data_IF_068514997999
#
_entry.id   IF_068514997999
#
_cell.length_a   1.000
_cell.length_b   1.000
_cell.length_c   1.000
_cell.angle_alpha   90.00
_cell.angle_beta   90.00
_cell.angle_gamma   90.00
#
_symmetry.space_group_name_H-M   'P 1'
#
loop_
_entity.id
_entity.type
_entity.pdbx_description
1 polymer ?
#
# COMPACT_ATOMS: atom_id res chain seq x y z
N UNK A 1 -2.56 -22.63 2.60
CA UNK A 1 -2.92 -20.93 3.11
C UNK A 1 -2.97 -19.94 1.90
N UNK A 2 -3.77 -20.08 1.17
CA UNK A 2 -3.88 -18.89 0.08
C UNK A 2 -3.83 -17.36 0.55
N UNK A 3 -3.23 -16.52 0.09
CA UNK A 3 -2.99 -15.06 0.50
C UNK A 3 -3.34 -13.90 -1.05
N UNK A 4 -4.47 -13.41 -0.79
CA UNK A 4 -4.11 -12.38 -1.32
C UNK A 4 -3.32 -10.92 -1.34
N UNK A 5 -2.63 -10.38 -1.62
CA UNK A 5 -1.88 -8.82 -2.10
C UNK A 5 -2.57 -7.87 -2.13
N UNK A 6 -2.34 -6.83 -1.58
CA UNK A 6 -3.12 -6.13 -2.26
C UNK A 6 -1.95 -4.73 -2.48
N UNK A 7 -1.47 -4.62 -3.76
CA UNK A 7 -0.46 -3.77 -3.61
C UNK A 7 -0.68 -2.26 -5.17
N UNK A 8 -0.02 -1.13 -4.71
CA UNK A 8 -0.28 0.03 -5.49
C UNK A 8 1.02 0.28 -6.10
N UNK A 9 0.88 1.28 -7.16
CA UNK A 9 1.81 1.37 -8.06
C UNK A 9 1.49 3.37 -7.32
N UNK A 10 2.73 3.83 -6.47
CA UNK A 10 3.17 5.34 -6.39
C UNK A 10 4.08 5.92 -7.52
N UNK A 11 3.99 7.03 -7.56
CA UNK A 11 5.39 7.91 -7.85
C UNK A 11 6.85 7.54 -6.93
N UNK A 12 7.28 7.50 -7.03
CA UNK A 12 9.42 7.40 -6.47
C UNK A 12 8.90 8.59 -5.34
N UNK A 13 9.12 8.01 -4.26
CA UNK A 13 9.77 8.75 -2.76
C UNK A 13 10.86 9.81 -3.41
N UNK A 14 11.67 9.49 -4.81
CA UNK A 14 12.84 10.44 -4.28
C UNK A 14 12.70 11.04 -6.03
N UNK A 15 11.16 10.83 -7.18
CA UNK A 15 11.40 12.15 -7.29
C UNK A 15 10.34 13.27 -7.32
N UNK A 16 10.38 14.23 -8.03
CA UNK A 16 10.05 15.48 -8.10
C UNK A 16 8.22 15.70 -8.06
N UNK A 17 8.05 15.55 -6.73
CA UNK A 17 6.32 15.65 -6.99
C UNK A 17 5.83 16.69 -7.50
N UNK A 18 5.21 16.74 -8.62
CA UNK A 18 4.11 17.27 -9.41
C UNK A 18 2.56 17.45 -9.48
N UNK A 19 2.01 18.45 -9.22
CA UNK A 19 0.42 18.65 -8.91
C UNK A 19 -0.01 18.78 -10.52
N UNK A 20 -0.95 18.33 -10.62
CA UNK A 20 -1.69 19.15 -11.82
C UNK A 20 -2.50 20.64 -11.53
N UNK A 21 -2.33 21.23 -12.04
CA UNK A 21 -2.77 22.75 -11.90
C UNK A 21 -4.35 22.94 -11.63
N UNK A 22 -5.09 22.45 -12.54
CA UNK A 22 -6.47 21.92 -12.57
C UNK A 22 -7.08 20.96 -12.23
N UNK A 23 -6.57 20.22 -11.90
CA UNK A 23 -7.56 18.92 -10.93
C UNK A 23 -6.08 18.56 -9.72
N UNK A 24 -5.57 19.45 -9.26
CA UNK A 24 -4.46 19.15 -8.20
C UNK A 24 -4.11 17.35 -8.02
N UNK A 25 -4.36 16.69 -8.74
CA UNK A 25 -4.02 15.29 -8.50
C UNK A 25 -2.05 15.07 -9.05
N UNK A 26 -1.78 14.14 -8.51
CA UNK A 26 -0.27 13.99 -8.38
C UNK A 26 0.04 13.46 -9.85
N UNK A 27 0.68 14.33 -10.08
CA UNK A 27 1.42 14.05 -11.83
C UNK A 27 1.68 12.56 -11.66
N UNK A 28 1.48 11.56 -12.38
CA UNK A 28 2.54 10.36 -12.56
C UNK A 28 2.96 9.53 -13.70
N UNK A 29 3.02 10.90 -14.75
CA UNK A 29 4.17 11.04 -15.58
C UNK A 29 5.57 10.56 -15.32
N UNK A 30 6.00 10.47 -14.24
CA UNK A 30 7.34 10.59 -13.56
C UNK A 30 7.84 9.11 -12.91
N UNK A 31 8.69 8.61 -12.49
CA UNK A 31 9.18 7.42 -12.34
C UNK A 31 8.00 6.97 -11.03
N UNK A 32 7.67 5.77 -11.16
CA UNK A 32 6.79 4.68 -10.40
C UNK A 32 7.69 3.96 -9.83
N UNK A 33 6.79 3.25 -8.61
CA UNK A 33 7.65 1.96 -8.00
C UNK A 33 6.07 1.15 -6.97
N UNK A 34 6.56 0.34 -6.86
CA UNK A 34 5.58 -0.36 -6.08
C UNK A 34 5.67 0.39 -4.76
N UNK A 35 4.61 0.58 -4.19
CA UNK A 35 4.44 1.06 -3.04
C UNK A 35 5.48 0.68 -1.43
N UNK A 36 6.26 1.51 -1.16
CA UNK A 36 7.31 0.81 -0.26
C UNK A 36 6.80 -0.25 1.18
N UNK A 37 5.15 0.61 1.45
CA UNK A 37 4.40 -0.11 2.74
C UNK A 37 4.31 -1.56 1.85
N UNK A 38 3.59 -1.59 1.04
CA UNK A 38 3.21 -2.75 -0.05
C UNK A 38 4.30 -4.42 -0.05
N UNK A 39 5.73 -3.81 -0.27
CA UNK A 39 6.73 -4.70 0.08
C UNK A 39 6.94 -5.40 1.30
N UNK A 40 6.62 -4.98 2.56
CA UNK A 40 6.19 -5.41 3.45
C UNK A 40 5.29 -6.58 3.78
N UNK A 41 4.14 -6.11 2.88
CA UNK A 41 2.76 -6.70 2.81
C UNK A 41 3.30 -7.80 1.61
N UNK A 42 3.76 -7.76 1.01
CA UNK A 42 4.08 -9.58 -0.19
C UNK A 42 5.40 -10.38 0.83
N UNK A 43 6.18 -9.23 1.38
CA UNK A 43 7.08 -10.19 1.69
C UNK A 43 6.81 -11.33 3.03
N UNK A 44 5.72 -10.75 4.19
CA UNK A 44 4.48 -11.51 5.65
C UNK A 44 4.00 -12.13 4.57
N UNK A 45 3.25 -12.31 3.05
CA UNK A 45 2.30 -13.02 2.50
C UNK A 45 3.49 -13.99 2.42
N UNK A 46 4.63 -14.20 1.86
CA UNK A 46 5.70 -15.08 1.20
C UNK A 46 6.39 -15.94 2.29
N UNK A 47 6.35 -15.39 3.54
CA UNK A 47 6.90 -15.78 4.80
C UNK A 47 5.82 -16.41 4.89
N UNK A 48 4.54 -15.92 4.94
CA UNK A 48 3.84 -17.00 5.62
C UNK A 48 2.95 -18.35 5.00
N UNK A 49 3.09 -17.86 3.13
CA UNK A 49 3.49 -19.14 2.24
C UNK A 49 4.63 -20.04 2.90
N UNK A 50 5.74 -19.61 3.05
CA UNK A 50 6.42 -20.61 2.90
C UNK A 50 6.68 -21.05 4.54
N UNK A 51 6.18 -20.98 5.38
CA UNK A 51 5.65 -21.69 6.34
C UNK A 51 4.34 -23.05 6.65
N UNK A 52 3.19 -22.29 6.17
CA UNK A 52 2.15 -23.02 5.49
C UNK A 52 1.60 -23.14 4.48
N UNK A 53 2.47 -22.92 3.03
CA UNK A 53 1.73 -23.47 1.96
C UNK A 53 0.96 -22.60 1.53
N UNK A 54 0.79 -23.14 0.31
CA UNK A 54 -0.45 -22.35 -0.61
C UNK A 54 0.03 -21.31 -1.71
N UNK A 55 -0.66 -19.89 -1.93
CA UNK A 55 -0.27 -19.59 -2.87
C UNK A 55 -0.14 -17.87 -2.39
N UNK A 56 -0.05 -17.17 -2.69
CA UNK A 56 0.13 -15.41 -3.00
C UNK A 56 -0.09 -15.10 -4.45
N UNK A 57 -1.10 -14.20 -4.21
CA UNK A 57 -1.73 -13.61 -5.33
C UNK A 57 -1.56 -11.92 -5.30
N UNK A 58 -0.85 -11.45 -6.38
CA UNK A 58 -0.79 -9.87 -5.52
C UNK A 58 -2.12 -9.08 -7.00
N UNK A 59 -2.64 -8.52 -6.20
CA UNK A 59 -3.97 -7.59 -6.54
C UNK A 59 -3.96 -6.23 -6.76
N UNK A 60 -4.27 -5.28 -7.64
CA UNK A 60 -3.58 -4.25 -8.01
C UNK A 60 -4.93 -3.72 -9.10
N UNK A 61 -5.10 -2.28 -8.14
CA UNK A 61 -6.25 -1.40 -9.02
C UNK A 61 -5.01 -0.01 -9.57
N UNK A 62 -5.31 0.53 -10.89
CA UNK A 62 -4.08 0.55 -11.76
C UNK A 62 -4.37 1.25 -13.07
N UNK A 63 -3.43 1.99 -13.88
CA UNK A 63 -3.65 2.20 -14.91
C UNK A 63 -2.84 1.00 -15.94
N UNK A 64 -2.99 0.87 -16.46
CA UNK A 64 -2.17 -0.05 -17.53
C UNK A 64 -0.54 -0.28 -17.27
N UNK A 65 -0.01 1.02 -16.85
CA UNK A 65 1.39 1.32 -16.16
C UNK A 65 1.74 0.40 -14.79
N UNK A 66 0.73 0.41 -14.02
CA UNK A 66 0.72 -0.35 -13.10
C UNK A 66 1.18 -1.67 -13.09
N UNK A 67 1.48 -2.14 -14.00
CA UNK A 67 1.86 -3.73 -14.33
C UNK A 67 2.81 -3.84 -13.84
N UNK A 68 4.27 -2.50 -14.04
CA UNK A 68 5.05 -2.38 -13.64
C UNK A 68 5.89 -2.88 -12.38
N UNK A 69 4.64 -2.62 -11.12
CA UNK A 69 4.70 -2.65 -10.04
C UNK A 69 4.46 -4.08 -9.48
N UNK A 70 3.17 -4.56 -10.10
CA UNK A 70 2.50 -5.91 -9.85
C UNK A 70 3.73 -6.60 -10.85
N UNK A 71 4.48 -6.50 -11.36
CA UNK A 71 5.73 -7.20 -11.61
C UNK A 71 6.42 -7.21 -10.70
N UNK A 72 6.99 -6.15 -10.38
CA UNK A 72 8.17 -6.80 -9.16
C UNK A 72 7.62 -6.99 -7.76
N UNK A 73 6.65 -7.48 -7.89
CA UNK A 73 5.79 -8.36 -6.35
C UNK A 73 5.19 -9.75 -6.97
N UNK A 74 5.57 -9.70 -8.42
CA UNK A 74 6.04 -11.57 -9.10
C UNK A 74 7.21 -12.29 -8.64
N UNK A 75 8.04 -10.91 -9.15
CA UNK A 75 9.91 -11.03 -9.10
C UNK A 75 9.67 -11.51 -7.66
N UNK A 76 9.83 -10.54 -6.33
CA UNK A 76 9.92 -10.84 -5.20
C UNK A 76 9.46 -12.31 -4.93
N UNK A 77 8.71 -13.20 -5.38
CA UNK A 77 7.95 -14.43 -5.53
C UNK A 77 6.59 -14.66 -5.01
N UNK A 78 5.53 -13.82 -5.17
CA UNK A 78 4.48 -13.76 -5.67
C UNK A 78 3.85 -14.83 -6.72
N UNK A 79 2.65 -15.79 -6.85
CA UNK A 79 2.56 -16.95 -7.82
C UNK A 79 2.07 -16.45 -9.25
N UNK A 80 1.01 -15.34 -8.51
CA UNK A 80 -0.17 -14.98 -10.38
C UNK A 80 -0.29 -13.63 -9.83
N UNK A 81 -0.85 -13.02 -10.45
CA UNK A 81 -1.61 -11.78 -9.96
C UNK A 81 -2.73 -11.09 -11.43
N UNK A 82 -3.53 -10.49 -10.24
CA UNK A 82 -4.82 -9.58 -10.95
C UNK A 82 -4.33 -8.21 -11.03
N UNK A 83 -4.85 -7.43 -12.47
CA UNK A 83 -4.69 -6.20 -12.42
C UNK A 83 -6.27 -5.52 -12.69
N UNK A 84 -7.11 -4.44 -12.20
CA UNK A 84 -7.64 -3.99 -12.34
C UNK A 84 -7.56 -3.00 -13.20
N UNK A 85 -7.96 -2.58 -14.17
CA UNK A 85 -7.25 -1.45 -15.22
C UNK A 85 -8.70 -0.80 -16.26
N UNK A 86 -9.00 0.19 -15.79
CA UNK A 86 -10.18 0.63 -17.20
C UNK A 86 -10.39 2.27 -16.34
N UNK A 87 -10.50 2.88 -17.72
CA UNK A 87 -10.52 4.57 -17.80
C UNK A 87 -11.57 4.91 -16.88
N UNK A 88 -12.71 4.20 -17.13
CA UNK A 88 -13.78 4.65 -15.75
C UNK A 88 -13.46 4.58 -14.48
N UNK A 89 -12.37 3.73 -14.00
CA UNK A 89 -11.45 3.99 -12.39
C UNK A 89 -11.26 5.30 -12.04
N UNK A 90 -10.44 6.01 -13.17
CA UNK A 90 -9.67 6.99 -13.01
C UNK A 90 -10.32 8.41 -12.17
N UNK A 91 -9.81 8.25 -11.18
CA UNK A 91 -10.22 9.26 -9.90
C UNK A 91 -10.79 8.76 -8.80
N UNK A 92 -11.08 7.54 -8.49
CA UNK A 92 -11.38 6.50 -7.73
C UNK A 92 -11.07 7.29 -6.15
N UNK A 93 -11.38 7.88 -5.08
CA UNK A 93 -11.37 7.55 -4.06
C UNK A 93 -11.39 6.24 -3.20
N UNK A 94 -10.96 7.11 -2.21
CA UNK A 94 -10.80 5.49 -0.94
C UNK A 94 -11.96 4.28 -0.67
N UNK A 95 -13.27 5.02 -1.14
CA UNK A 95 -14.74 4.41 -1.20
C UNK A 95 -14.71 3.95 -2.79
N UNK A 96 -14.55 4.24 -3.72
CA UNK A 96 -14.57 4.00 -4.73
C UNK A 96 -13.59 2.94 -5.34
N UNK A 97 -12.27 3.21 -4.95
CA UNK A 97 -11.38 2.34 -5.08
C UNK A 97 -11.37 1.03 -4.12
N UNK A 98 -12.20 0.78 -2.82
CA UNK A 98 -11.84 -0.01 -2.32
C UNK A 98 -13.35 -0.95 -2.82
N UNK A 99 -13.99 -0.11 -3.19
CA UNK A 99 -15.55 -1.39 -4.13
C UNK A 99 -15.24 -2.06 -5.11
N UNK A 100 -13.91 -1.17 -5.85
CA UNK A 100 -13.56 -2.18 -7.20
C UNK A 100 -12.04 -3.35 -6.57
N UNK A 101 -11.71 -3.23 -5.38
CA UNK A 101 -10.48 -4.17 -5.02
C UNK A 101 -11.61 -5.16 -4.75
N UNK A 102 -12.97 -5.20 -3.43
CA UNK A 102 -13.55 -5.73 -2.94
C UNK A 102 -14.15 -6.79 -4.34
N UNK A 103 -14.71 -6.49 -5.48
CA UNK A 103 -15.52 -7.30 -6.51
C UNK A 103 -14.24 -7.85 -6.73
N UNK A 104 -12.94 -7.37 -7.16
CA UNK A 104 -11.49 -8.38 -7.95
C UNK A 104 -11.27 -8.98 -6.49
N UNK A 105 -11.32 -9.40 -5.10
CA UNK A 105 -11.05 -9.96 -4.46
C UNK A 105 -11.90 -11.07 -3.96
N UNK A 106 -13.16 -10.85 -4.58
CA UNK A 106 -14.66 -12.37 -4.96
C UNK A 106 -14.38 -13.09 -5.77
N UNK A 107 -13.47 -12.55 -6.99
CA UNK A 107 -12.83 -13.85 -7.94
C UNK A 107 -11.88 -14.36 -7.98
N UNK A 108 -11.28 -14.19 -6.27
CA UNK A 108 -9.86 -15.25 -6.43
C UNK A 108 -10.11 -15.77 -4.73
N UNK A 109 -9.17 -17.12 -4.93
CA UNK A 109 -9.48 -18.06 -3.41
C UNK A 109 -8.53 -17.42 -2.47
N UNK A 110 -8.92 -16.76 -1.29
CA UNK A 110 -8.17 -16.02 -0.51
C UNK A 110 -8.70 -16.62 0.75
N UNK A 111 -7.59 -16.96 2.35
CA UNK A 111 -8.00 -16.89 3.58
C UNK A 111 -7.40 -15.77 4.21
N UNK A 112 -6.69 -15.29 3.85
CA UNK A 112 -6.21 -14.01 4.15
C UNK A 112 -5.84 -12.81 2.74
N UNK A 113 -6.25 -11.35 3.16
CA UNK A 113 -5.65 -10.47 2.25
C UNK A 113 -5.31 -9.41 3.12
N UNK A 114 -3.60 -9.14 2.78
CA UNK A 114 -2.70 -8.37 3.53
C UNK A 114 -2.55 -6.88 2.50
N UNK A 115 -2.45 -5.83 3.09
CA UNK A 115 -1.83 -4.72 2.64
C UNK A 115 -1.02 -4.00 3.03
N UNK A 116 -0.21 -3.13 2.69
CA UNK A 116 0.69 -2.00 3.67
C UNK A 116 -0.14 -1.02 4.06
N UNK A 117 0.38 -0.78 5.49
CA UNK A 117 -0.33 0.31 5.97
C UNK A 117 -0.82 1.58 5.45
N UNK A 118 -0.32 2.01 4.64
CA UNK A 118 -1.14 3.24 3.66
C UNK A 118 -0.04 3.34 2.18
N UNK A 119 -0.62 3.78 1.45
CA UNK A 119 0.39 4.28 0.21
C UNK A 119 0.95 5.89 0.74
N UNK A 120 2.11 5.95 -0.32
CA UNK A 120 3.37 6.87 0.30
C UNK A 120 2.66 8.38 -0.71
N UNK A 121 1.68 7.86 -1.60
CA UNK A 121 0.99 9.36 -2.47
C UNK A 121 0.21 9.93 -1.87
N UNK A 122 -1.16 8.87 -1.33
CA UNK A 122 -2.83 9.46 -0.71
C UNK A 122 -2.48 9.25 0.99
N UNK A 123 -1.78 8.03 1.51
CA UNK A 123 -1.49 8.49 3.11
C UNK A 123 -2.59 7.92 3.48
N UNK A 124 -4.17 8.00 2.81
CA UNK A 124 -5.42 7.66 3.73
C UNK A 124 -5.32 7.02 5.04
N UNK A 125 -4.52 5.29 4.35
CA UNK A 125 -4.89 4.17 5.46
C UNK A 125 -5.95 3.69 5.69
N UNK A 126 -7.07 4.41 4.64
CA UNK A 126 -8.26 3.57 4.87
C UNK A 126 -8.79 2.75 3.98
N UNK A 127 -8.23 1.83 3.06
CA UNK A 127 -8.79 1.54 2.23
C UNK A 127 -8.50 0.10 2.71
N UNK A 128 -7.87 -0.56 3.07
CA UNK A 128 -8.03 -1.92 3.89
C UNK A 128 -9.29 -2.44 5.06
N UNK A 129 -9.46 -1.33 5.43
CA UNK A 129 -10.53 -1.43 6.53
C UNK A 129 -11.99 -1.05 5.38
N UNK A 130 -12.16 -0.28 4.65
CA UNK A 130 -13.01 -0.08 3.89
C UNK A 130 -13.36 -1.63 2.76
N UNK A 131 -12.03 -1.96 2.17
CA UNK A 131 -12.48 -3.83 1.44
C UNK A 131 -12.83 -4.39 2.63
N UNK A 132 -12.56 -4.99 3.81
CA UNK A 132 -12.32 -6.06 4.88
C UNK A 132 -14.36 -5.66 5.05
N UNK A 133 -14.72 -4.19 5.55
CA UNK A 133 -16.36 -4.36 5.59
C UNK A 133 -16.65 -4.12 3.83
N UNK A 134 -16.71 -4.33 3.05
CA UNK A 134 -17.39 -4.89 1.86
C UNK A 134 -16.83 -6.17 1.71
N UNK A 135 -16.31 -6.60 2.45
CA UNK A 135 -15.99 -8.58 2.21
C UNK A 135 -16.80 -9.23 3.28
N UNK A 136 -17.09 -8.26 4.51
CA UNK A 136 -17.58 -9.29 5.56
C UNK A 136 -16.96 -9.52 6.50
N UNK A 137 -15.82 -9.13 6.04
CA UNK A 137 -14.78 -9.81 7.51
C UNK A 137 -13.90 -9.11 8.28
N UNK A 138 -12.79 -9.85 9.56
CA UNK A 138 -12.41 -9.21 10.17
C UNK A 138 -11.48 -8.19 9.91
N UNK A 139 -10.94 -6.91 10.29
CA UNK A 139 -10.24 -6.36 9.58
C UNK A 139 -8.70 -5.98 11.39
N UNK A 140 -7.32 -6.80 10.85
CA UNK A 140 -6.81 -6.15 12.04
C UNK A 140 -5.30 -4.82 11.26
N UNK A 141 -5.30 -3.90 11.93
CA UNK A 141 -4.41 -2.89 11.37
C UNK A 141 -3.37 -2.65 12.27
N UNK A 142 -2.09 -1.90 11.44
CA UNK A 142 -0.69 -1.79 11.75
C UNK A 142 0.06 -2.55 13.05
N UNK A 143 -0.09 -4.02 11.93
CA UNK A 143 0.21 -4.89 12.73
C UNK A 143 1.51 -4.81 12.72
N UNK A 144 2.71 -5.35 13.95
CA UNK A 144 3.78 -5.49 13.98
C UNK A 144 4.69 -6.97 13.91
N UNK A 145 3.44 -7.92 14.03
CA UNK A 145 3.82 -9.31 14.29
C UNK A 145 2.49 -10.07 13.21
N UNK A 146 2.41 -11.21 12.85
CA UNK A 146 1.85 -12.11 12.57
C UNK A 146 2.17 -13.19 12.86
N UNK A 147 0.92 -14.24 13.25
CA UNK A 147 1.63 -15.40 13.59
C UNK A 147 0.38 -16.51 13.16
N UNK A 148 0.47 -17.54 12.46
CA UNK A 148 -0.78 -18.40 11.64
C UNK A 148 -0.67 -19.60 12.69
N UNK A 149 -1.57 -19.91 12.96
CA UNK A 149 -2.16 -21.04 13.63
C UNK A 149 -3.30 -22.15 13.51
N UNK A 150 -3.26 -22.74 11.82
CA UNK A 150 -4.12 -23.22 11.67
C UNK A 150 -5.11 -22.29 10.79
N UNK A 151 -6.24 -22.41 11.12
CA UNK A 151 -7.55 -20.83 11.09
C UNK A 151 -7.34 -19.97 11.93
N UNK A 152 -5.96 -19.77 12.64
CA UNK A 152 -6.87 -18.54 13.61
C UNK A 152 -4.98 -17.96 13.33
N UNK A 153 -5.57 -16.62 13.91
CA UNK A 153 -4.34 -15.62 13.20
C UNK A 153 -4.35 -14.89 14.84
N UNK A 154 -2.68 -14.85 15.36
CA UNK A 154 -2.38 -14.66 15.97
C UNK A 154 -2.00 -12.84 16.06
N UNK A 155 -1.89 -11.13 16.30
CA UNK A 155 -1.48 -10.44 15.80
C UNK A 155 -0.79 -9.38 16.74
N UNK A 156 0.34 -8.92 16.51
CA UNK A 156 0.64 -7.88 17.51
C UNK A 156 0.44 -6.34 16.70
N UNK A 157 -0.55 -5.20 17.15
CA UNK A 157 -1.21 -4.32 16.93
C UNK A 157 0.06 -3.07 17.63
N UNK A 158 0.87 -2.12 16.75
CA UNK A 158 1.78 -1.61 17.50
C UNK A 158 0.78 -0.19 17.84
N UNK A 159 0.45 0.40 19.14
CA UNK A 159 0.21 1.35 19.59
C UNK A 159 1.04 2.51 20.11
N UNK A 160 0.67 3.77 20.25
CA UNK A 160 1.63 4.89 20.81
C UNK A 160 2.11 4.36 22.08
N UNK A 161 1.67 3.40 23.18
CA UNK A 161 1.27 3.01 24.62
C UNK A 161 2.67 1.15 24.44
N UNK A 162 2.70 1.20 23.20
CA UNK A 162 2.77 -0.11 23.42
C UNK A 162 2.22 -1.20 22.13
N UNK A 163 1.90 -2.71 22.53
CA UNK A 163 1.51 -3.73 21.48
C UNK A 163 0.16 -4.12 22.22
N UNK A 164 -0.65 -4.52 21.20
CA UNK A 164 -1.75 -4.33 21.49
C UNK A 164 -2.16 -6.29 20.79
N UNK A 165 -2.26 -7.61 21.29
CA UNK A 165 -2.46 -8.97 21.06
C UNK A 165 -3.91 -8.91 20.65
N UNK A 166 -3.79 -9.61 19.39
CA UNK A 166 -5.42 -10.42 19.00
C UNK A 166 -5.46 -11.51 18.55
N UNK A 167 -6.73 -12.56 18.65
CA UNK A 167 -6.67 -13.81 18.00
C UNK A 167 -7.59 -13.25 17.33
N UNK A 168 -7.56 -13.83 15.90
CA UNK A 168 -8.94 -13.81 15.07
C UNK A 168 -9.19 -14.58 14.05
N UNK A 169 -10.40 -15.60 13.56
CA UNK A 169 -10.29 -16.89 12.82
C UNK A 169 -10.02 -15.89 11.11
N UNK A 170 -9.63 -16.72 10.71
CA UNK A 170 -10.13 -16.78 9.55
C UNK A 170 -11.32 -16.96 8.55
N UNK A 171 -11.59 -15.96 7.24
CA UNK A 171 -11.06 -15.25 6.64
C UNK A 171 -10.61 -13.81 7.34
N UNK A 172 -9.74 -13.14 6.96
CA UNK A 172 -9.46 -11.54 7.74
C UNK A 172 -8.93 -11.21 6.20
N UNK A 173 -8.83 -9.29 6.72
CA UNK A 173 -8.30 -8.84 6.02
C UNK A 173 -7.16 -8.22 7.01
N UNK A 174 -5.82 -7.56 6.49
CA UNK A 174 -4.67 -7.77 7.63
C UNK A 174 -3.87 -6.32 6.69
N UNK A 175 -3.51 -5.17 7.63
CA UNK A 175 -2.71 -4.24 7.50
C UNK A 175 -1.72 -4.37 8.06
N UNK A 176 0.10 -4.22 7.64
CA UNK A 176 0.88 -4.66 8.21
C UNK A 176 1.92 -3.23 8.14
N UNK A 177 2.72 -2.70 9.26
CA UNK A 177 3.69 -1.69 9.11
C UNK A 177 5.20 -2.05 8.76
N UNK A 178 5.83 -0.88 8.25
CA UNK A 178 7.26 -0.92 8.02
C UNK A 178 8.00 -1.13 9.24
N UNK A 179 8.71 -2.33 9.24
CA UNK A 179 9.46 -2.72 10.57
C UNK A 179 9.05 -4.78 11.06
N UNK A 180 7.61 -4.92 9.83
CA UNK A 180 6.85 -6.51 10.83
C UNK A 180 8.35 -7.18 10.26
N UNK A 181 9.02 -6.97 9.20
CA UNK A 181 10.19 -7.79 8.27
C UNK A 181 10.98 -7.22 7.25
N UNK A 182 11.84 -7.41 6.73
CA UNK A 182 12.64 -7.12 5.83
C UNK A 182 12.12 -7.40 4.43
N UNK A 183 11.57 -7.23 3.38
CA UNK A 183 11.63 -7.49 2.22
C UNK A 183 12.44 -7.69 1.27
N UNK A 184 12.58 -8.88 1.19
CA UNK A 184 13.55 -9.58 0.21
C UNK A 184 13.92 -8.87 -1.08
N UNK A 185 15.10 -8.70 -1.64
CA UNK A 185 15.48 -7.84 -2.85
C UNK A 185 14.83 -9.52 -3.86
N UNK A 186 14.03 -9.16 -4.97
CA UNK A 186 14.11 -9.93 -6.09
C UNK A 186 15.46 -10.49 -7.09
N UNK A 187 15.40 -11.69 -6.07
CA UNK A 187 16.52 -12.42 -7.72
C UNK A 187 16.65 -12.10 -9.15
N UNK A 188 17.66 -12.53 -9.48
CA UNK A 188 17.58 -12.66 -11.17
C UNK A 188 17.23 -13.79 -11.54
N UNK A 189 16.89 -14.80 -11.02
CA UNK A 189 15.77 -16.24 -11.55
C UNK A 189 14.59 -15.28 -11.23
N UNK A 190 13.74 -14.44 -10.26
CA UNK A 190 12.51 -13.65 -9.50
C UNK A 190 12.42 -13.21 -11.09
N UNK A 191 13.27 -11.66 -11.31
CA UNK A 191 13.30 -10.87 -12.00
C UNK A 191 13.09 -11.65 -13.64
N UNK A 192 13.75 -12.15 -13.84
CA UNK A 192 13.25 -13.48 -15.33
C UNK A 192 11.78 -14.20 -15.63
N UNK A 193 12.00 -14.98 -14.33
CA UNK A 193 10.51 -15.64 -13.94
C UNK A 193 9.37 -14.81 -14.02
N UNK A 194 9.44 -13.87 -13.44
CA UNK A 194 8.09 -13.24 -12.91
C UNK A 194 7.36 -12.84 -14.46
N UNK A 195 7.72 -11.91 -15.81
CA UNK A 195 7.26 -12.18 -17.12
C UNK A 195 6.53 -13.46 -17.59
N UNK A 196 6.94 -14.38 -17.08
CA UNK A 196 5.70 -15.95 -17.11
C UNK A 196 4.89 -15.96 -16.35
N UNK A 197 5.27 -15.44 -14.84
CA UNK A 197 3.89 -15.70 -14.23
C UNK A 197 2.87 -15.15 -14.71
N UNK A 198 1.51 -16.08 -14.31
CA UNK A 198 0.16 -15.30 -14.78
C UNK A 198 -0.31 -13.69 -14.05
N UNK A 199 -0.31 -13.35 -15.24
CA UNK A 199 -0.89 -11.67 -14.94
C UNK A 199 -2.28 -11.62 -15.58
N UNK A 200 -3.61 -11.84 -14.96
CA UNK A 200 -5.23 -11.65 -15.53
C UNK A 200 -5.09 -10.01 -15.09
N UNK A 201 -5.95 -8.84 -16.75
CA UNK A 201 -6.41 -8.20 -16.90
C UNK A 201 -7.59 -8.09 -16.45
N UNK A 202 -8.14 -7.38 -15.36
CA UNK A 202 -9.68 -7.38 -15.51
C UNK A 202 -10.04 -5.36 -15.66
N UNK A 203 -11.24 -5.15 -16.53
CA UNK A 203 -11.80 -3.98 -16.54
C UNK A 203 -13.15 -4.00 -15.88
N UNK A 204 -13.99 -2.93 -15.78
CA UNK A 204 -14.94 -2.96 -14.89
C UNK A 204 -15.78 -3.89 -15.51
N UNK A 205 -16.17 -4.27 -16.43
CA UNK A 205 -17.09 -5.02 -16.99
C UNK A 205 -16.68 -6.42 -16.85
N UNK A 206 -15.60 -6.68 -16.89
CA UNK A 206 -15.16 -8.22 -16.44
C UNK A 206 -15.96 -8.32 -15.21
N UNK A 207 -15.41 -7.61 -13.98
CA UNK A 207 -15.95 -7.18 -13.11
C UNK A 207 -17.34 -6.74 -12.29
N UNK A 208 -18.32 -6.84 -13.09
CA UNK A 208 -19.13 -6.42 -12.97
C UNK A 208 -19.35 -5.05 -12.28
N UNK A 209 -18.60 -4.03 -12.18
CA UNK A 209 -18.84 -3.29 -11.41
C UNK A 209 -19.83 -2.15 -12.15
N UNK A 210 -20.45 -1.50 -11.06
CA UNK A 210 -20.97 -0.41 -11.47
C UNK A 210 -20.51 1.07 -11.84
N UNK A 211 -20.68 1.27 -12.83
CA UNK A 211 -19.25 2.66 -13.34
C UNK A 211 -19.70 3.94 -12.50
N UNK A 212 -21.35 3.88 -11.68
CA UNK A 212 -21.20 4.93 -11.18
C UNK A 212 -21.33 5.01 -9.85
N UNK A 213 -20.42 3.85 -9.17
CA UNK A 213 -19.74 4.13 -7.89
C UNK A 213 -18.28 3.60 -8.16
N UNK A 214 -17.77 4.04 -8.97
CA UNK A 214 -15.93 3.97 -9.45
C UNK A 214 -16.29 5.19 -10.17
N UNK A 215 -14.23 5.78 -10.23
CA UNK A 215 -13.92 6.56 -10.23
C UNK A 215 -14.73 8.07 -9.80
N UNK A 216 -13.87 9.19 -10.72
CA UNK A 216 -14.52 10.77 -10.14
C UNK A 216 -16.15 10.85 -9.88
N UNK A 217 -16.76 10.16 -10.80
CA UNK A 217 -18.10 10.18 -10.28
C UNK A 217 -18.75 9.30 -8.93
N UNK A 218 -17.84 8.26 -8.70
CA UNK A 218 -18.76 7.76 -7.78
C UNK A 218 -18.14 7.63 -6.36
N UNK A 219 -16.66 8.78 -6.60
CA UNK A 219 -16.00 9.23 -5.45
C UNK A 219 -17.24 10.04 -4.70
N UNK A 220 -17.03 9.80 -3.61
CA UNK A 220 -17.65 10.41 -2.56
C UNK A 220 -16.45 12.10 -1.48
N UNK A 221 -15.31 11.79 -1.96
CA UNK A 221 -14.56 12.72 -1.95
C UNK A 221 -14.24 13.44 -2.89
N UNK A 222 -14.10 14.85 -2.59
CA UNK A 222 -13.99 15.85 -3.80
C UNK A 222 -12.54 16.75 -3.45
N UNK A 223 -11.58 17.35 -4.76
CA UNK A 223 -10.21 17.92 -4.06
C UNK A 223 -11.31 19.87 -4.29
N UNK A 224 -11.37 20.46 -3.43
CA UNK A 224 -11.48 22.28 -3.25
C UNK A 224 -10.81 22.49 -4.18
N UNK A 225 -9.66 22.75 -3.80
CA UNK A 225 -8.38 23.47 -4.05
C UNK A 225 -6.85 22.85 -3.03
N UNK A 226 -6.19 23.31 -3.24
CA UNK A 226 -4.70 22.68 -3.29
C UNK A 226 -3.59 23.74 -3.40
N UNK A 227 -2.56 23.46 -2.78
CA UNK A 227 -0.80 24.58 -3.33
C UNK A 227 -0.03 23.84 -2.81
N UNK A 228 1.22 24.10 -3.96
CA UNK A 228 2.32 23.98 -4.18
C UNK A 228 2.75 24.57 -2.45
N UNK A 229 3.95 23.20 -1.25
CA UNK A 229 4.45 24.28 -0.59
C UNK A 229 5.44 25.34 -1.13
N UNK A 230 5.63 26.44 -0.24
CA UNK A 230 7.08 26.85 -0.52
C UNK A 230 8.17 26.19 -0.57
N UNK A 231 9.17 26.23 -1.45
CA UNK A 231 10.13 25.83 -1.29
C UNK A 231 11.15 25.93 0.37
N UNK A 232 11.52 24.73 0.88
CA UNK A 232 12.47 25.10 1.90
C UNK A 232 13.68 26.15 2.21
N UNK A 233 13.47 27.39 2.58
CA UNK A 233 14.86 27.92 3.06
C UNK A 233 15.69 27.94 3.43
N UNK A 234 17.20 27.75 2.93
CA UNK A 234 18.21 27.64 3.69
C UNK A 234 18.55 27.36 5.23
N UNK A 235 18.61 26.73 6.20
CA UNK A 235 18.79 26.92 7.22
C UNK A 235 20.14 27.89 7.52
N UNK A 236 20.23 27.83 8.33
CA UNK A 236 21.86 28.69 9.20
C UNK A 236 22.65 27.46 9.34
N UNK A 237 23.88 27.43 8.28
CA UNK A 237 24.84 26.97 9.04
C UNK A 237 25.42 27.82 10.09
N UNK A 238 25.79 26.60 11.16
CA UNK A 238 26.19 26.94 12.21
C UNK A 238 28.05 26.55 12.13
N UNK A 239 29.34 26.92 12.02
CA UNK A 239 30.36 26.01 12.30
C UNK A 239 31.12 26.05 13.64
N UNK A 240 30.74 25.02 14.23
CA UNK A 240 31.41 24.51 15.30
C UNK A 240 32.74 25.17 15.40
N UNK A 241 32.45 25.94 16.57
CA UNK A 241 33.87 26.55 17.23
C UNK A 241 34.58 26.78 18.51
N UNK A 242 33.66 25.25 19.03
CA UNK A 242 33.51 24.77 20.65
C UNK A 242 32.09 24.62 21.31
N UNK A 243 31.33 26.00 20.49
CA UNK A 243 30.06 26.44 21.26
C UNK A 243 28.44 25.58 20.21
N UNK A 244 29.07 24.89 19.30
CA UNK A 244 27.75 24.81 18.40
C UNK A 244 27.00 23.63 19.33
N UNK A 245 27.09 23.28 20.40
CA UNK A 245 26.18 22.21 20.78
C UNK A 245 25.56 23.01 21.56
N UNK A 246 25.91 24.11 22.12
CA UNK A 246 25.04 25.76 23.07
C UNK A 246 24.48 26.11 22.15
N UNK A 247 24.84 26.04 20.57
CA UNK A 247 23.81 27.37 20.01
C UNK A 247 22.75 26.16 19.55
N UNK A 248 23.26 24.88 19.44
CA UNK A 248 22.33 23.93 18.77
C UNK A 248 20.82 23.81 19.98
N UNK A 249 21.50 23.59 21.17
CA UNK A 249 20.29 24.08 21.95
C UNK A 249 19.42 24.97 22.39
N UNK A 250 20.26 26.03 22.14
CA UNK A 250 19.53 27.48 22.33
C UNK A 250 18.09 27.40 21.03
N UNK A 251 18.59 27.12 20.04
CA UNK A 251 18.08 27.20 18.54
C UNK A 251 16.75 26.59 18.81
N UNK A 252 16.72 25.04 19.13
CA UNK A 252 15.71 23.93 19.86
C UNK A 252 14.99 24.71 20.78
N UNK A 253 15.46 25.05 21.88
CA UNK A 253 14.61 26.05 23.18
C UNK A 253 13.98 27.15 22.59
N UNK A 254 14.45 27.99 22.05
CA UNK A 254 14.27 28.99 21.04
C UNK A 254 12.56 28.89 19.94
N UNK A 255 12.67 27.62 19.47
CA UNK A 255 11.68 26.72 18.80
C UNK A 255 10.96 26.36 19.45
N UNK A 256 10.47 25.99 20.62
CA UNK A 256 9.84 25.32 21.75
C UNK A 256 10.03 23.51 22.18
N UNK A 257 10.75 23.01 20.81
CA UNK A 257 11.14 22.05 20.47
C UNK A 257 11.99 20.90 21.76
N UNK A 258 12.27 21.77 23.00
CA UNK A 258 13.05 20.83 24.08
C UNK A 258 12.43 22.02 25.42
#
# INVERSE_FOLDING_TARGET
MNIAVCVKQVVDTEAVKKLDPASWRLDRSVAAVLNPYDEYAVEEALKIKEAHGGEVIAVCMGPKKAEDAVRKALAMGADSAVIVTDDALAGSDAQATSYALAEALKGVQWDLVIFGVRSTDGETGVVPAAVAERLGVPMLSTLAKVDVDGSTIKVHRETEQGYISYECPTPAVLSVIKGINEPRYPSMKGIMGAKKKPLETKDAAALGLDTAKVGSEGSKTRVVSGRIPEPRKAGTKIEDDGTGAQKIAEFLASQKLV
#
